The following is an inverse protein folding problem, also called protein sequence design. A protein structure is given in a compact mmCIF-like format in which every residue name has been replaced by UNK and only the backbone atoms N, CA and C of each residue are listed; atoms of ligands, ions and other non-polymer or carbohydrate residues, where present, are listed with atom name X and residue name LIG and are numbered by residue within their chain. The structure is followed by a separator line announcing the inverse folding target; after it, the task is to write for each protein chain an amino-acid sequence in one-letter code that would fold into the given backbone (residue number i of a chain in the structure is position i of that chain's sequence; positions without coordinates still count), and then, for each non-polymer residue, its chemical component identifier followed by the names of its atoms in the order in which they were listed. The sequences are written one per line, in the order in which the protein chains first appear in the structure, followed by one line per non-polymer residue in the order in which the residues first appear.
data_IF_254976510254
#
_entry.id   IF_254976510254
#
_cell.length_a   1.000
_cell.length_b   1.000
_cell.length_c   1.000
_cell.angle_alpha   90.00
_cell.angle_beta   90.00
_cell.angle_gamma   90.00
#
_symmetry.space_group_name_H-M   'P 1'
#
loop_
_entity.id
_entity.type
_entity.pdbx_description
1 polymer ?
#
# COMPACT_ATOMS: atom_id res chain seq x y z
N UNK A 1 19.34 -7.55 -33.49
CA UNK A 1 18.27 -8.18 -32.21
C UNK A 1 16.85 -8.08 -32.32
N UNK A 2 16.27 -9.35 -32.65
CA UNK A 2 14.82 -8.91 -32.36
C UNK A 2 14.17 -8.03 -30.91
N UNK A 3 13.61 -6.85 -30.98
CA UNK A 3 12.92 -6.29 -29.42
C UNK A 3 11.83 -7.21 -29.57
N UNK A 4 12.11 -7.56 -27.91
CA UNK A 4 10.74 -8.15 -27.34
C UNK A 4 10.09 -7.03 -26.83
N UNK A 5 8.93 -7.14 -26.53
CA UNK A 5 7.81 -6.09 -26.25
C UNK A 5 7.25 -7.22 -25.49
N UNK A 6 7.16 -6.54 -24.10
CA UNK A 6 6.13 -7.16 -23.03
C UNK A 6 4.40 -7.01 -23.18
N UNK A 7 3.79 -8.12 -23.13
CA UNK A 7 2.46 -7.93 -23.79
C UNK A 7 1.58 -6.73 -22.52
N UNK A 8 0.47 -6.10 -23.27
CA UNK A 8 0.01 -5.11 -22.71
C UNK A 8 -0.61 -5.25 -21.75
N UNK A 9 -1.00 -6.34 -21.05
CA UNK A 9 -1.80 -7.01 -20.15
C UNK A 9 -1.21 -7.33 -19.21
N UNK A 10 0.04 -7.21 -19.09
CA UNK A 10 1.10 -7.15 -18.05
C UNK A 10 0.68 -6.33 -16.87
N UNK A 11 0.34 -6.81 -15.41
CA UNK A 11 0.17 -5.67 -14.48
C UNK A 11 1.44 -6.00 -13.43
N UNK A 12 1.58 -5.09 -12.16
CA UNK A 12 2.66 -5.47 -11.01
C UNK A 12 0.95 -6.01 -10.59
N UNK A 13 1.36 -6.79 -9.83
CA UNK A 13 0.15 -7.90 -8.86
C UNK A 13 0.61 -7.40 -7.44
N UNK A 14 1.54 -7.21 -6.89
CA UNK A 14 1.64 -6.62 -5.51
C UNK A 14 3.08 -5.90 -4.88
N UNK A 15 2.75 -5.12 -4.20
CA UNK A 15 4.21 -4.53 -3.39
C UNK A 15 4.10 -5.30 -1.91
N UNK A 16 5.83 -5.31 -1.53
CA UNK A 16 5.84 -5.24 -0.41
C UNK A 16 6.26 -4.19 0.50
N UNK A 17 5.91 -3.41 1.42
CA UNK A 17 6.73 -2.39 1.94
C UNK A 17 7.42 -2.94 3.69
N UNK A 18 8.35 -2.06 3.61
CA UNK A 18 9.41 -2.50 5.28
C UNK A 18 8.10 -0.89 5.59
N UNK A 19 7.95 -1.79 7.12
CA UNK A 19 7.54 -0.27 7.71
C UNK A 19 7.70 -0.42 9.18
N UNK A 20 7.76 0.83 10.31
CA UNK A 20 8.44 0.48 10.97
C UNK A 20 7.49 0.15 12.31
N UNK A 21 6.14 0.24 12.27
CA UNK A 21 5.20 0.05 13.01
C UNK A 21 4.35 -1.10 12.43
N UNK A 22 3.64 -2.25 12.40
CA UNK A 22 3.27 -2.53 11.99
C UNK A 22 1.61 -2.50 12.07
N UNK A 23 1.42 -2.68 13.39
CA UNK A 23 -0.11 -2.10 14.07
C UNK A 23 -0.93 -0.64 13.53
N UNK A 24 0.55 0.37 13.36
CA UNK A 24 0.38 1.95 12.55
C UNK A 24 -0.23 1.57 11.19
N UNK A 25 0.58 0.57 9.91
CA UNK A 25 0.64 0.33 9.23
C UNK A 25 -0.49 -0.23 8.87
N UNK A 26 -1.27 -1.42 9.95
CA UNK A 26 -2.73 -1.80 9.78
C UNK A 26 -3.79 -1.32 9.59
N UNK A 27 -3.66 -0.08 10.90
CA UNK A 27 -4.75 0.98 11.31
C UNK A 27 -4.90 1.64 9.68
N UNK A 28 -3.82 2.03 9.30
CA UNK A 28 -4.15 2.80 8.18
C UNK A 28 -4.52 1.78 6.61
N UNK A 29 -3.81 0.42 6.12
CA UNK A 29 -4.70 -0.16 5.15
C UNK A 29 -5.61 -0.55 5.21
N UNK A 30 -6.20 -1.57 6.79
CA UNK A 30 -7.02 -2.29 6.88
C UNK A 30 -7.98 -1.58 7.37
N UNK A 31 -7.76 -0.80 8.72
CA UNK A 31 -8.77 0.02 9.24
C UNK A 31 -9.20 0.86 8.38
N UNK A 32 -8.24 1.71 8.15
CA UNK A 32 -8.96 2.74 7.04
C UNK A 32 -9.23 3.19 5.63
N UNK A 33 -8.25 2.40 4.84
CA UNK A 33 -8.34 2.19 3.33
C UNK A 33 -9.28 0.84 2.97
N UNK A 34 -9.78 0.22 4.14
CA UNK A 34 -10.74 -0.87 3.97
C UNK A 34 -9.89 -2.43 3.08
N UNK A 35 -8.78 -2.37 3.44
CA UNK A 35 -8.35 -3.34 2.79
C UNK A 35 -8.56 -4.98 3.88
N UNK A 36 -8.36 -6.04 3.35
CA UNK A 36 -8.85 -7.36 3.97
C UNK A 36 -7.50 -8.04 4.62
N UNK A 37 -7.53 -8.36 5.75
CA UNK A 37 -5.67 -9.20 6.49
C UNK A 37 -6.25 -10.39 5.50
N UNK A 38 -5.45 -10.63 4.59
CA UNK A 38 -5.48 -12.45 3.84
C UNK A 38 -4.49 -13.39 5.00
N UNK A 39 -3.52 -12.50 5.60
CA UNK A 39 -2.70 -13.65 6.46
C UNK A 39 -1.73 -13.07 7.65
N UNK A 40 -1.50 -13.41 8.53
CA UNK A 40 -0.26 -12.76 9.53
C UNK A 40 0.70 -13.78 9.42
N UNK A 41 1.85 -13.20 9.40
CA UNK A 41 2.81 -13.77 10.21
C UNK A 41 3.83 -13.39 11.24
N UNK A 42 3.36 -14.18 12.14
CA UNK A 42 3.40 -13.40 13.52
C UNK A 42 3.15 -12.37 13.75
N UNK A 43 4.63 -11.50 14.04
CA UNK A 43 3.91 -9.79 14.61
C UNK A 43 4.47 -9.38 13.88
N UNK A 44 5.40 -9.69 12.95
CA UNK A 44 6.36 -9.07 11.74
C UNK A 44 5.95 -9.10 10.58
N UNK A 45 4.88 -9.37 10.33
CA UNK A 45 4.11 -9.16 8.43
C UNK A 45 2.65 -8.99 8.84
N UNK A 46 2.07 -8.53 7.48
CA UNK A 46 0.57 -9.01 7.28
C UNK A 46 1.18 -8.67 5.53
N UNK A 47 -0.53 -9.42 5.55
CA UNK A 47 -0.60 -9.46 4.00
C UNK A 47 -1.89 -8.92 3.77
N UNK A 48 -2.21 -8.15 2.65
CA UNK A 48 -3.50 -7.80 2.55
C UNK A 48 -4.13 -7.29 1.29
N UNK A 49 -5.14 -7.85 1.11
CA UNK A 49 -5.99 -7.55 -0.31
C UNK A 49 -7.46 -7.37 -0.33
N UNK A 50 -8.32 -7.00 -1.41
CA UNK A 50 -9.49 -6.96 -1.44
C UNK A 50 -9.97 -7.82 -2.30
N UNK A 51 -11.01 -8.49 -2.07
CA UNK A 51 -12.19 -9.49 -2.95
C UNK A 51 -11.25 -10.73 -2.60
N UNK A 52 -10.65 -11.13 -2.28
CA UNK A 52 -10.48 -12.79 -1.78
C UNK A 52 -8.70 -12.58 -2.95
N UNK A 53 -8.53 -11.85 -3.10
CA UNK A 53 -6.68 -12.26 -4.01
C UNK A 53 -5.69 -12.38 -3.00
N UNK A 54 -4.69 -13.39 -3.58
CA UNK A 54 -3.69 -13.23 -2.42
C UNK A 54 -2.95 -12.64 -1.54
N UNK A 55 -2.30 -10.97 -2.14
CA UNK A 55 -2.62 -10.33 -1.53
C UNK A 55 -1.80 -9.17 -2.75
N UNK A 56 -2.38 -7.69 -2.49
CA UNK A 56 -2.33 -6.55 -2.65
C UNK A 56 -0.76 -5.63 -2.21
N UNK A 57 -0.28 -5.73 -0.80
CA UNK A 57 0.41 -5.46 -0.21
C UNK A 57 0.60 -6.57 1.01
N UNK A 58 1.96 -6.25 1.02
CA UNK A 58 2.62 -7.28 2.00
C UNK A 58 3.34 -5.79 3.28
N UNK A 59 2.96 -6.01 4.20
CA UNK A 59 3.82 -5.00 5.27
C UNK A 59 4.72 -5.98 6.32
N UNK A 60 5.75 -5.14 6.31
CA UNK A 60 7.15 -6.33 7.02
C UNK A 60 7.78 -5.29 7.89
N UNK A 61 7.93 -5.44 9.20
CA UNK A 61 9.15 -4.92 10.07
C UNK A 61 10.15 -5.10 9.71
N UNK A 62 10.49 -6.06 8.72
CA UNK A 62 11.72 -6.85 8.99
C UNK A 62 13.03 -5.54 8.79
N UNK A 63 13.98 -5.62 9.45
CA UNK A 63 15.22 -4.54 9.00
C UNK A 63 14.63 -3.12 9.74
N UNK A 64 13.65 -3.07 9.98
CA UNK A 64 12.94 -1.57 10.12
C UNK A 64 12.05 -1.56 11.39
N UNK A 65 11.86 -2.34 12.30
CA UNK A 65 11.04 -2.28 13.57
C UNK A 65 11.52 -1.53 14.38
N UNK A 66 10.91 -0.39 14.66
CA UNK A 66 11.26 1.16 15.42
C UNK A 66 12.12 1.83 14.97
N UNK A 67 12.66 1.67 13.63
CA UNK A 67 13.49 2.60 12.72
C UNK A 67 12.73 3.86 12.59
N UNK A 68 13.62 4.94 12.39
CA UNK A 68 12.84 6.32 12.08
C UNK A 68 12.90 6.29 10.55
N UNK A 69 12.00 7.41 9.52
CA UNK A 69 11.99 7.61 8.53
C UNK A 69 12.45 7.15 7.58
N UNK A 70 12.73 6.74 6.33
CA UNK A 70 13.89 6.04 5.77
C UNK A 70 14.26 7.68 4.86
N UNK A 71 15.44 8.10 4.33
CA UNK A 71 15.89 9.89 4.00
C UNK A 71 15.60 9.58 2.67
N UNK A 72 14.80 10.85 2.82
CA UNK A 72 13.98 11.30 1.26
C UNK A 72 15.23 11.14 0.26
N UNK A 73 16.26 11.09 0.40
CA UNK A 73 17.43 11.17 -0.51
C UNK A 73 18.10 9.79 -1.10
N UNK A 74 17.40 8.70 -0.17
CA UNK A 74 17.89 7.47 -0.41
C UNK A 74 17.17 6.41 -1.90
N UNK A 75 18.03 5.75 -2.04
CA UNK A 75 17.34 4.69 -3.21
C UNK A 75 16.11 3.75 -2.34
N UNK A 76 14.95 4.31 -2.99
CA UNK A 76 13.75 3.33 -2.91
C UNK A 76 12.47 3.94 -3.22
N UNK A 77 11.60 2.90 -3.01
CA UNK A 77 10.17 3.14 -3.94
C UNK A 77 9.61 4.76 -3.17
N UNK A 78 9.31 5.67 -4.79
CA UNK A 78 8.70 6.80 -4.25
C UNK A 78 7.99 6.64 -3.73
N UNK A 79 6.73 5.99 -4.20
CA UNK A 79 5.07 6.13 -4.38
C UNK A 79 4.92 4.58 -5.17
N UNK A 80 3.65 4.15 -4.11
CA UNK A 80 2.62 3.30 -4.83
C UNK A 80 1.46 3.65 -4.80
N UNK A 81 0.22 3.32 -5.60
CA UNK A 81 -1.12 3.90 -6.20
C UNK A 81 -1.89 2.71 -5.86
N UNK A 82 -3.34 2.89 -5.76
CA UNK A 82 -4.24 2.32 -5.42
C UNK A 82 -5.41 2.47 -6.68
N UNK A 83 -5.77 1.79 -7.53
CA UNK A 83 -6.37 2.26 -8.54
C UNK A 83 -7.74 1.69 -8.58
N UNK A 84 -8.94 2.94 -8.19
CA UNK A 84 -9.98 2.57 -8.13
C UNK A 84 -10.85 3.02 -8.99
N UNK A 85 -11.85 1.83 -9.42
CA UNK A 85 -12.41 1.33 -10.38
C UNK A 85 -12.93 2.67 -10.76
N UNK A 86 -14.10 3.56 -10.19
CA UNK A 86 -15.06 4.58 -10.22
C UNK A 86 -14.21 5.98 -9.59
N UNK A 87 -14.65 7.20 -9.83
CA UNK A 87 -14.56 8.09 -9.15
C UNK A 87 -15.57 9.01 -7.70
N UNK A 88 -16.86 7.77 -7.64
CA UNK A 88 -17.33 7.97 -6.67
C UNK A 88 -16.63 6.71 -5.75
N UNK A 89 -15.64 5.57 -5.93
CA UNK A 89 -15.08 4.89 -4.69
C UNK A 89 -13.99 5.82 -4.58
N UNK A 90 -13.37 6.33 -5.16
CA UNK A 90 -12.50 7.54 -4.90
C UNK A 90 -12.46 8.46 -4.01
N UNK A 91 -13.68 8.95 -4.09
CA UNK A 91 -14.23 10.09 -3.37
C UNK A 91 -14.82 9.72 -2.15
N UNK A 92 -15.73 8.55 -1.99
CA UNK A 92 -15.73 8.29 -0.89
C UNK A 92 -14.18 7.56 0.19
N UNK A 93 -13.49 7.48 -0.44
CA UNK A 93 -11.59 7.21 0.48
C UNK A 93 -11.53 8.54 0.84
N UNK A 94 -11.47 9.49 0.02
CA UNK A 94 -11.12 10.80 0.12
C UNK A 94 -11.91 11.45 1.27
N UNK A 95 -13.37 11.18 1.46
CA UNK A 95 -14.28 11.94 2.56
C UNK A 95 -13.65 11.04 3.40
N UNK A 96 -13.83 9.85 3.48
CA UNK A 96 -13.37 9.23 4.90
C UNK A 96 -11.98 9.55 5.40
N UNK A 97 -11.21 10.01 4.60
CA UNK A 97 -9.37 10.46 5.07
C UNK A 97 -9.54 11.85 5.24
N UNK A 98 -10.41 12.52 4.82
CA UNK A 98 -10.39 14.23 5.78
C UNK A 98 -11.26 13.63 7.05
N UNK A 99 -12.04 13.26 6.77
CA UNK A 99 -13.48 13.38 8.29
C UNK A 99 -12.59 12.31 9.51
N UNK A 100 -11.36 11.91 8.96
CA UNK A 100 -10.38 11.83 10.13
C UNK A 100 -9.15 12.45 10.53
N UNK A 101 -9.25 13.55 9.01
CA UNK A 101 -7.99 14.31 9.76
C UNK A 101 -7.13 13.58 9.57
N UNK A 102 -6.60 12.48 8.40
CA UNK A 102 -5.26 11.88 7.97
C UNK A 102 -4.63 13.09 7.22
N UNK A 103 -3.75 13.06 7.49
CA UNK A 103 -2.66 13.99 6.53
C UNK A 103 -2.58 13.69 4.83
N UNK A 104 -2.69 14.83 4.39
CA UNK A 104 -2.45 14.58 2.43
C UNK A 104 -1.52 15.59 1.93
N UNK A 105 -0.42 14.97 1.63
CA UNK A 105 0.76 15.33 1.02
C UNK A 105 0.45 16.45 -0.13
N UNK A 106 -0.15 15.85 -1.11
CA UNK A 106 -0.83 16.53 -2.38
C UNK A 106 -1.89 16.03 -3.22
N UNK A 107 -1.83 16.35 -4.63
CA UNK A 107 -2.52 15.95 -5.39
C UNK A 107 -1.97 15.90 -6.95
N UNK A 108 -2.67 14.91 -7.79
CA UNK A 108 -1.90 15.12 -8.84
C UNK A 108 -3.20 14.70 -9.87
N UNK A 109 -3.29 15.41 -11.09
CA UNK A 109 -4.27 15.35 -12.27
C UNK A 109 -4.01 14.40 -12.98
#
# INVERSE_FOLDING_TARGET
MNLYTIPTQVRIGHVHLKVSDLERALSFYRDLLGFEVTMMYGRQAAFLSAGGYHHHIGLNTWHSEGMPEAPLEGAGLYHTAIAYPTRRDLALILKRLLETGYPLTGASD
#
